data_IF_477350873023
#
_entry.id   IF_477350873023
#
_cell.length_a   1.000
_cell.length_b   1.000
_cell.length_c   1.000
_cell.angle_alpha   90.00
_cell.angle_beta   90.00
_cell.angle_gamma   90.00
#
_symmetry.space_group_name_H-M   'P 1'
#
loop_
_entity.id
_entity.type
_entity.pdbx_description
1 polymer ?
#
# COMPACT_ATOMS: atom_id res chain seq x y z
N UNK A 1 30.50 -5.30 -22.82
CA UNK A 1 30.48 -4.22 -21.97
C UNK A 1 29.73 -4.14 -21.32
N UNK A 2 30.82 -3.79 -19.91
CA UNK A 2 30.30 -3.75 -18.40
C UNK A 2 29.29 -2.04 -18.91
N UNK A 3 27.95 -2.20 -18.19
CA UNK A 3 27.66 -1.08 -18.07
C UNK A 3 27.75 -0.42 -16.35
N UNK A 4 28.38 0.54 -16.61
CA UNK A 4 29.04 1.10 -14.80
C UNK A 4 27.85 1.43 -14.25
N UNK A 5 27.37 0.81 -13.16
CA UNK A 5 26.01 1.48 -12.10
C UNK A 5 26.50 2.70 -12.00
N UNK A 6 25.74 3.27 -12.60
CA UNK A 6 26.04 5.20 -11.97
C UNK A 6 25.11 5.34 -10.30
N UNK A 7 25.86 5.73 -9.66
CA UNK A 7 25.15 6.31 -8.57
C UNK A 7 24.44 7.83 -8.56
N UNK A 8 23.23 7.92 -7.43
CA UNK A 8 22.70 8.84 -7.34
C UNK A 8 23.36 10.37 -7.40
N UNK A 9 24.66 10.41 -6.98
CA UNK A 9 25.52 11.79 -7.41
C UNK A 9 25.95 12.19 -9.06
N UNK A 10 26.58 10.53 -10.04
CA UNK A 10 26.19 11.02 -11.24
C UNK A 10 24.83 11.56 -11.89
N UNK A 11 23.46 11.66 -11.27
CA UNK A 11 22.59 12.23 -11.96
C UNK A 11 22.84 13.97 -12.22
N UNK A 12 22.22 14.27 -13.21
CA UNK A 12 21.79 15.80 -13.35
C UNK A 12 20.50 15.83 -12.28
N UNK A 13 20.29 16.90 -11.55
CA UNK A 13 19.69 17.10 -10.67
C UNK A 13 17.95 17.09 -11.64
N UNK A 14 17.70 16.76 -12.75
CA UNK A 14 16.34 16.57 -13.54
C UNK A 14 16.12 14.90 -13.40
N UNK A 15 17.14 14.35 -13.78
CA UNK A 15 17.25 12.78 -14.15
C UNK A 15 16.91 12.29 -12.79
N UNK A 16 17.95 13.10 -11.46
CA UNK A 16 17.51 12.48 -9.91
C UNK A 16 16.09 12.58 -9.63
N UNK A 17 15.26 13.78 -10.17
CA UNK A 17 14.18 13.95 -10.18
C UNK A 17 13.08 12.90 -10.29
N UNK A 18 12.92 12.46 -11.52
CA UNK A 18 12.83 11.55 -12.10
C UNK A 18 12.85 9.72 -11.37
N UNK A 19 14.23 10.01 -11.29
CA UNK A 19 14.64 8.66 -10.33
C UNK A 19 13.90 8.38 -9.40
N UNK A 20 13.88 9.34 -8.50
CA UNK A 20 12.85 9.25 -7.13
C UNK A 20 11.64 9.21 -7.11
N UNK A 21 11.22 9.83 -8.37
CA UNK A 21 9.94 9.95 -8.67
C UNK A 21 9.56 8.54 -9.01
N UNK A 22 10.20 7.91 -9.72
CA UNK A 22 10.60 6.35 -9.97
C UNK A 22 10.02 5.73 -8.73
N UNK A 23 11.04 5.88 -7.94
CA UNK A 23 11.44 5.05 -6.87
C UNK A 23 10.08 5.16 -6.05
N UNK A 24 9.44 6.45 -5.58
CA UNK A 24 8.59 6.82 -4.93
C UNK A 24 6.93 6.28 -5.25
N UNK A 25 6.79 6.14 -6.43
CA UNK A 25 6.15 5.72 -7.75
C UNK A 25 5.91 3.95 -7.26
N UNK A 26 7.20 3.31 -7.11
CA UNK A 26 7.79 1.83 -6.83
C UNK A 26 7.17 1.98 -5.31
N UNK A 27 7.34 2.50 -4.50
CA UNK A 27 7.38 2.43 -2.61
C UNK A 27 5.71 1.99 -2.96
N UNK A 28 5.04 3.27 -3.57
CA UNK A 28 3.45 3.29 -3.44
C UNK A 28 2.98 2.17 -4.11
N UNK A 29 3.35 1.64 -5.58
CA UNK A 29 2.61 0.33 -6.29
C UNK A 29 3.29 -0.99 -4.77
N UNK A 30 4.05 -1.15 -4.80
CA UNK A 30 4.18 -1.99 -3.16
C UNK A 30 3.15 -1.83 -1.99
N UNK A 31 2.91 -0.77 -1.52
CA UNK A 31 2.45 -0.23 -0.50
C UNK A 31 0.58 -0.53 -1.30
N UNK A 32 0.43 -0.04 -2.06
CA UNK A 32 -0.63 -0.91 -2.59
C UNK A 32 -1.34 -2.00 -2.40
N UNK A 33 -0.29 -2.96 -3.01
CA UNK A 33 -0.13 -4.43 -3.08
C UNK A 33 -0.35 -5.44 -1.44
N UNK A 34 0.83 -4.31 -0.37
CA UNK A 34 0.58 -5.12 0.69
C UNK A 34 -1.11 -4.60 1.14
N UNK A 35 -1.30 -3.48 1.10
CA UNK A 35 -2.86 -3.12 1.83
C UNK A 35 -3.87 -4.28 1.27
N UNK A 36 -3.89 -4.55 -0.33
CA UNK A 36 -4.54 -5.54 -0.47
C UNK A 36 -4.79 -7.24 -0.15
N UNK A 37 -3.35 -7.21 -0.22
CA UNK A 37 -2.86 -8.46 0.79
C UNK A 37 -3.62 -8.66 2.09
N UNK A 38 -3.85 -7.57 2.78
CA UNK A 38 -3.81 -7.59 4.32
C UNK A 38 -5.66 -7.63 4.03
N UNK A 39 -6.04 -6.65 3.07
CA UNK A 39 -7.67 -6.98 3.11
C UNK A 39 -8.30 -8.76 2.78
N UNK A 40 -6.93 -9.04 2.18
CA UNK A 40 -7.64 -10.42 2.10
C UNK A 40 -7.95 -11.72 2.77
N UNK A 41 -6.23 -11.16 3.88
CA UNK A 41 -6.38 -12.00 5.08
C UNK A 41 -7.99 -11.61 6.42
N UNK A 42 -8.03 -10.33 6.08
CA UNK A 42 -9.27 -10.32 6.67
C UNK A 42 -10.38 -10.57 6.12
N UNK A 43 -10.58 -10.76 4.97
CA UNK A 43 -12.08 -11.43 4.55
C UNK A 43 -11.72 -12.79 4.64
N UNK A 44 -10.70 -13.48 4.56
CA UNK A 44 -10.54 -14.87 4.97
C UNK A 44 -10.61 -15.24 6.51
N UNK A 45 -10.32 -14.71 6.92
CA UNK A 45 -10.51 -15.12 8.49
C UNK A 45 -11.94 -15.17 9.16
N UNK A 46 -12.84 -15.33 8.69
CA UNK A 46 -14.34 -15.28 8.93
C UNK A 46 -14.74 -14.20 9.12
N UNK A 47 -15.37 -12.77 8.27
CA UNK A 47 -16.02 -11.67 8.43
C UNK A 47 -16.32 -11.37 6.91
N UNK A 48 -17.38 -12.28 6.89
CA UNK A 48 -18.76 -12.58 5.90
C UNK A 48 -18.34 -11.04 5.44
N UNK A 49 -17.80 -11.11 3.30
CA UNK A 49 -17.56 -9.99 2.60
C UNK A 49 -17.15 -8.67 2.75
N UNK A 50 -15.61 -8.54 2.94
CA UNK A 50 -15.35 -6.87 2.69
C UNK A 50 -15.80 -6.53 1.40
N UNK A 51 -16.67 -5.42 1.69
CA UNK A 51 -16.63 -4.74 -0.04
C UNK A 51 -15.78 -3.58 0.35
N UNK A 52 -14.59 -3.30 -0.40
CA UNK A 52 -14.04 -2.08 -0.81
C UNK A 52 -14.67 -0.84 -0.71
N UNK A 53 -15.22 -0.06 -0.14
CA UNK A 53 -15.77 1.27 0.42
C UNK A 53 -17.07 1.00 1.67
N UNK A 54 -17.38 -0.01 1.53
CA UNK A 54 -18.58 -0.49 2.91
C UNK A 54 -17.87 -0.43 4.27
N UNK A 55 -16.85 0.09 4.50
CA UNK A 55 -16.57 -0.68 5.76
C UNK A 55 -17.20 -0.44 7.08
N UNK A 56 -18.46 0.38 7.01
CA UNK A 56 -19.29 0.60 8.22
C UNK A 56 -20.61 -0.59 8.63
N UNK A 57 -20.47 -1.37 7.32
CA UNK A 57 -21.85 -2.80 7.71
C UNK A 57 -21.27 -3.65 9.11
N UNK A 58 -19.94 -4.42 9.13
CA UNK A 58 -20.12 -5.67 9.35
C UNK A 58 -18.82 -4.83 10.44
N UNK A 59 -18.84 -4.29 11.64
CA UNK A 59 -17.74 -4.35 12.60
C UNK A 59 -17.20 -5.79 13.52
N UNK A 60 -17.67 -6.52 12.91
CA UNK A 60 -17.22 -7.60 13.89
C UNK A 60 -15.52 -7.86 13.30
N UNK A 61 -14.88 -7.72 12.46
CA UNK A 61 -13.78 -7.60 12.18
C UNK A 61 -12.88 -6.68 13.30
N UNK A 62 -13.31 -5.58 13.81
CA UNK A 62 -12.62 -5.13 14.86
C UNK A 62 -12.80 -5.67 16.10
N UNK A 63 -13.41 -6.72 16.74
CA UNK A 63 -13.54 -7.73 17.50
C UNK A 63 -12.66 -8.61 17.90
N UNK A 64 -12.07 -8.84 16.45
CA UNK A 64 -10.72 -9.82 15.92
C UNK A 64 -9.51 -9.24 16.41
N UNK A 65 -8.77 -8.97 17.40
CA UNK A 65 -7.64 -8.71 17.48
C UNK A 65 -6.86 -8.55 16.38
N UNK A 66 -6.61 -9.74 15.38
CA UNK A 66 -6.04 -9.70 14.23
C UNK A 66 -6.56 -8.96 13.20
N UNK A 67 -7.53 -9.05 12.88
CA UNK A 67 -8.07 -8.34 11.58
C UNK A 67 -8.04 -6.55 12.20
N UNK A 68 -7.95 -5.91 13.51
CA UNK A 68 -8.37 -4.70 13.90
C UNK A 68 -6.53 -4.32 13.66
N UNK A 69 -5.77 -5.06 13.94
CA UNK A 69 -4.11 -5.00 13.88
C UNK A 69 -3.98 -4.78 11.91
N UNK A 70 -4.45 -5.71 11.46
CA UNK A 70 -4.14 -5.25 9.86
C UNK A 70 -5.25 -4.11 9.30
N UNK A 71 -6.25 -3.91 9.88
CA UNK A 71 -6.81 -2.68 9.65
C UNK A 71 -6.49 -1.48 10.33
N UNK A 72 -5.80 -1.51 11.16
CA UNK A 72 -4.63 -0.44 11.52
C UNK A 72 -3.85 0.10 10.80
N UNK A 73 -3.15 -0.80 10.36
CA UNK A 73 -1.55 -1.36 9.36
C UNK A 73 -2.39 -0.65 7.78
N UNK A 74 -3.20 -0.94 7.42
CA UNK A 74 -4.19 -0.07 5.95
C UNK A 74 -4.39 1.20 6.01
N UNK A 75 -4.62 1.84 7.56
CA UNK A 75 -5.26 2.80 7.37
C UNK A 75 -4.19 3.94 7.24
N UNK A 76 -2.65 3.33 8.34
CA UNK A 76 -1.39 3.93 7.90
C UNK A 76 -0.94 3.85 6.92
N UNK A 77 -0.64 3.15 5.96
CA UNK A 77 -0.12 2.87 4.55
C UNK A 77 -1.43 3.72 3.64
N UNK A 78 -2.42 3.79 3.96
CA UNK A 78 -3.10 4.75 3.05
C UNK A 78 -3.27 6.50 3.49
N UNK A 79 -2.82 6.63 4.51
CA UNK A 79 -2.49 7.60 5.35
C UNK A 79 -1.07 8.32 4.88
N UNK A 80 0.08 7.35 5.25
CA UNK A 80 1.34 7.94 4.54
C UNK A 80 1.81 7.95 3.10
N UNK A 81 1.17 7.21 2.34
CA UNK A 81 1.71 6.89 0.44
C UNK A 81 0.22 8.00 0.12
N UNK A 82 -0.86 8.04 1.04
CA UNK A 82 -1.96 9.16 0.09
C UNK A 82 -2.96 8.38 -0.71
N UNK A 83 -3.35 6.86 -0.34
CA UNK A 83 -3.23 5.59 -1.18
C UNK A 83 -5.33 6.11 -1.14
N UNK A 84 -6.06 6.35 -2.27
CA UNK A 84 -7.29 6.32 -2.49
C UNK A 84 -8.29 5.17 -2.81
N UNK A 85 -9.13 4.80 -2.64
CA UNK A 85 -10.15 3.42 -2.51
C UNK A 85 -10.38 3.42 -4.06
N UNK A 86 -10.17 4.33 -4.72
CA UNK A 86 -10.06 3.97 -6.19
C UNK A 86 -9.09 3.11 -6.59
N UNK A 87 -7.75 3.44 -5.97
CA UNK A 87 -6.33 2.31 -6.37
C UNK A 87 -6.78 1.17 -6.06
N UNK A 88 -7.34 0.77 -4.75
CA UNK A 88 -7.55 -0.20 -4.05
C UNK A 88 -9.04 -1.22 -4.94
N UNK A 89 -9.71 -0.33 -5.63
CA UNK A 89 -10.69 -1.08 -6.71
C UNK A 89 -9.39 -1.91 -7.34
#
# INVERSE_FOLDING_TARGET
MVNELKTLKDLEPKDYVDEVDIFVGSLRGEAIKHIKAKIKKIEEHSHARFEIGNFEKDNCYMNCLRCRNDYVQIQWIRYFFNITDEELR
#
